data_IF_775297601358
#
_entry.id   IF_775297601358
#
_cell.length_a   1.000
_cell.length_b   1.000
_cell.length_c   1.000
_cell.angle_alpha   90.00
_cell.angle_beta   90.00
_cell.angle_gamma   90.00
#
_symmetry.space_group_name_H-M   'P 1'
#
loop_
_entity.id
_entity.type
_entity.pdbx_description
1 polymer ?
#
# COMPACT_ATOMS: atom_id res chain seq x y z
N UNK A 1 27.76 -36.44 7.91
CA UNK A 1 26.41 -36.40 7.51
C UNK A 1 25.78 -34.68 8.10
N UNK A 2 25.68 -33.53 7.19
CA UNK A 2 25.33 -32.25 7.43
C UNK A 2 23.99 -32.49 7.35
N UNK A 3 22.73 -32.17 8.31
CA UNK A 3 21.26 -32.88 8.20
C UNK A 3 21.19 -30.91 7.25
N UNK A 4 19.92 -31.06 6.38
CA UNK A 4 19.91 -30.00 5.47
C UNK A 4 18.53 -29.69 6.20
N UNK A 5 18.87 -28.71 7.62
CA UNK A 5 17.27 -27.97 7.92
C UNK A 5 16.69 -27.65 7.32
N UNK A 6 15.46 -28.19 7.16
CA UNK A 6 14.28 -27.23 5.98
C UNK A 6 14.11 -26.16 7.05
N UNK A 7 14.42 -24.97 6.58
CA UNK A 7 13.73 -23.90 6.52
C UNK A 7 12.22 -23.38 6.60
N UNK A 8 11.96 -23.79 8.16
CA UNK A 8 10.46 -24.04 8.51
C UNK A 8 9.95 -22.90 8.45
N UNK A 9 9.59 -22.10 7.41
CA UNK A 9 8.46 -20.98 7.49
C UNK A 9 8.31 -20.23 6.11
N UNK A 10 7.04 -20.71 5.11
CA UNK A 10 7.16 -19.62 4.05
C UNK A 10 6.79 -18.22 3.90
N UNK A 11 6.72 -17.46 2.96
CA UNK A 11 6.01 -16.15 3.43
C UNK A 11 4.62 -16.65 3.41
N UNK A 12 4.47 -17.35 2.70
CA UNK A 12 3.03 -17.96 2.60
C UNK A 12 2.17 -18.41 3.32
N UNK A 13 3.13 -19.31 4.42
CA UNK A 13 3.22 -19.56 5.78
C UNK A 13 2.59 -18.45 7.09
N UNK A 14 3.66 -17.21 6.74
CA UNK A 14 3.15 -16.00 7.61
C UNK A 14 2.10 -14.78 7.33
N UNK A 15 1.92 -14.90 6.01
CA UNK A 15 1.12 -13.98 5.62
C UNK A 15 -0.39 -14.65 6.06
N UNK A 16 -0.74 -15.77 5.83
CA UNK A 16 -1.73 -16.79 6.41
C UNK A 16 -2.02 -17.05 7.80
N UNK A 17 -0.96 -16.55 9.15
CA UNK A 17 -0.90 -16.59 9.97
C UNK A 17 -1.82 -14.75 10.53
N UNK A 18 -0.89 -13.77 9.78
CA UNK A 18 -0.59 -13.08 10.38
C UNK A 18 -1.45 -11.89 9.96
N UNK A 19 -1.76 -11.67 8.28
CA UNK A 19 -2.49 -10.72 7.45
C UNK A 19 -3.92 -11.31 7.67
N UNK A 20 -4.57 -9.85 7.83
CA UNK A 20 -6.45 -9.56 7.70
C UNK A 20 -6.55 -10.46 6.79
N UNK A 21 -7.67 -10.96 6.75
CA UNK A 21 -8.77 -11.87 5.91
C UNK A 21 -9.18 -10.92 5.23
N UNK A 22 -8.62 -10.99 3.80
CA UNK A 22 -9.83 -9.47 2.11
C UNK A 22 -9.64 -11.16 1.25
N UNK A 23 -11.17 -10.53 1.04
CA UNK A 23 -11.48 -11.38 -0.64
C UNK A 23 -10.72 -11.47 -1.52
N UNK A 24 -9.62 -10.11 -1.61
CA UNK A 24 -8.96 -10.39 -2.63
C UNK A 24 -7.40 -11.44 -2.65
N UNK A 25 -7.13 -12.50 -1.23
CA UNK A 25 -6.55 -13.44 -1.28
C UNK A 25 -6.33 -14.65 -2.38
N UNK A 26 -7.51 -14.88 -3.09
CA UNK A 26 -7.75 -15.86 -4.18
C UNK A 26 -6.74 -15.11 -5.03
N UNK A 27 -6.24 -14.13 -5.84
CA UNK A 27 -5.39 -13.76 -6.33
C UNK A 27 -4.43 -13.79 -6.17
N UNK A 28 -3.44 -13.67 -5.11
CA UNK A 28 -2.15 -13.83 -5.02
C UNK A 28 -1.64 -15.41 -5.47
N UNK A 29 -0.68 -15.21 -5.79
CA UNK A 29 0.53 -16.37 -6.45
C UNK A 29 1.62 -16.07 -6.04
N UNK A 30 2.54 -16.90 -5.39
CA UNK A 30 3.57 -17.15 -4.67
C UNK A 30 4.18 -17.58 -5.79
N UNK A 31 5.74 -17.25 -6.12
CA UNK A 31 6.63 -17.60 -6.83
C UNK A 31 8.22 -17.48 -6.54
N UNK A 32 8.26 -18.51 -6.62
CA UNK A 32 10.02 -18.50 -5.69
C UNK A 32 11.19 -18.10 -7.23
N UNK A 33 11.46 -16.55 -6.88
CA UNK A 33 12.48 -15.96 -8.23
C UNK A 33 13.48 -15.20 -7.31
N UNK A 34 14.47 -15.73 -8.07
CA UNK A 34 16.06 -15.78 -7.79
C UNK A 34 15.94 -13.92 -8.89
N UNK A 35 16.47 -13.46 -7.83
CA UNK A 35 16.51 -11.70 -8.45
C UNK A 35 18.07 -11.05 -8.80
N UNK A 36 17.99 -11.53 -10.02
CA UNK A 36 19.43 -10.51 -10.18
C UNK A 36 19.42 -8.76 -9.78
N UNK A 37 20.03 -8.60 -9.29
CA UNK A 37 20.65 -7.09 -9.24
C UNK A 37 21.26 -6.33 -9.85
N UNK A 38 20.56 -6.34 -10.89
CA UNK A 38 21.62 -4.85 -12.27
C UNK A 38 21.09 -3.94 -11.71
N UNK A 39 22.20 -3.20 -11.59
CA UNK A 39 21.97 -1.79 -11.26
C UNK A 39 21.33 -0.16 -12.14
N UNK A 40 21.00 -0.93 -13.33
CA UNK A 40 20.60 -0.84 -14.68
C UNK A 40 19.22 0.10 -14.45
N UNK A 41 18.77 1.28 -15.31
CA UNK A 41 17.98 2.24 -15.09
C UNK A 41 16.37 1.55 -14.66
N UNK A 42 16.12 1.91 -13.22
CA UNK A 42 14.88 1.07 -13.35
C UNK A 42 13.88 2.06 -13.22
N UNK A 43 13.11 1.75 -13.87
CA UNK A 43 11.51 1.96 -13.77
C UNK A 43 10.43 3.05 -12.89
N UNK A 44 11.22 2.77 -11.66
CA UNK A 44 10.54 3.73 -10.69
C UNK A 44 11.87 4.58 -9.70
N UNK A 45 12.72 4.39 -10.14
CA UNK A 45 14.45 5.27 -9.89
C UNK A 45 14.23 6.89 -10.35
N UNK A 46 14.27 7.98 -9.90
CA UNK A 46 13.70 9.38 -10.27
C UNK A 46 13.15 10.00 -9.96
N UNK A 47 12.97 11.13 -10.78
CA UNK A 47 11.88 12.26 -10.94
C UNK A 47 11.45 12.07 -12.21
N UNK A 48 9.56 12.76 -12.29
CA UNK A 48 9.39 13.00 -13.86
C UNK A 48 8.22 12.30 -14.13
N UNK A 49 7.52 12.72 -15.11
CA UNK A 49 6.40 12.43 -15.51
C UNK A 49 6.04 10.77 -16.05
N UNK A 50 7.10 10.24 -16.56
CA UNK A 50 7.49 9.05 -16.71
C UNK A 50 7.10 8.20 -15.54
N UNK A 51 8.02 8.25 -14.72
CA UNK A 51 8.41 7.94 -13.44
C UNK A 51 7.09 8.28 -12.59
N UNK A 52 6.42 9.20 -12.59
CA UNK A 52 5.15 9.13 -11.78
C UNK A 52 4.17 8.55 -11.97
N UNK A 53 3.99 8.38 -13.88
CA UNK A 53 3.31 6.96 -13.92
C UNK A 53 3.41 6.16 -13.95
N UNK A 54 4.81 5.25 -14.12
CA UNK A 54 5.04 3.88 -13.57
C UNK A 54 4.80 3.67 -12.05
N UNK A 55 4.76 4.63 -11.44
CA UNK A 55 4.13 4.83 -10.06
C UNK A 55 2.83 4.55 -9.50
N UNK A 56 1.87 5.80 -9.90
CA UNK A 56 0.92 5.32 -10.74
C UNK A 56 0.37 4.14 -11.02
N UNK A 57 0.60 3.64 -11.99
CA UNK A 57 0.04 2.09 -12.37
C UNK A 57 0.35 1.27 -10.84
N UNK A 58 1.18 1.62 -10.03
CA UNK A 58 0.86 0.46 -8.98
C UNK A 58 0.68 0.65 -7.80
N UNK A 59 0.07 2.18 -7.23
CA UNK A 59 -0.33 2.85 -6.06
C UNK A 59 -1.91 3.13 -6.34
N UNK A 60 -2.26 3.63 -4.89
CA UNK A 60 -3.69 4.28 -4.26
C UNK A 60 -4.38 5.05 -5.51
N UNK A 61 -3.40 5.69 -6.42
CA UNK A 61 -4.12 6.35 -7.26
C UNK A 61 -4.68 5.88 -8.12
N UNK A 62 -4.45 5.23 -8.77
CA UNK A 62 -5.62 4.18 -10.08
C UNK A 62 -6.46 3.34 -9.50
N UNK A 63 -5.77 2.67 -8.24
CA UNK A 63 -6.68 1.44 -7.74
C UNK A 63 -7.82 2.12 -7.10
N UNK A 64 -7.64 2.99 -5.93
CA UNK A 64 -8.60 3.85 -5.50
C UNK A 64 -9.21 2.93 -4.74
N UNK A 65 -10.41 3.55 -3.56
CA UNK A 65 -10.46 3.16 -2.58
C UNK A 65 -11.37 1.90 -2.51
N UNK A 66 -11.72 0.40 -2.20
CA UNK A 66 -11.94 -0.68 -2.19
C UNK A 66 -13.52 -0.74 -1.32
N UNK A 67 -14.31 -2.01 -1.37
CA UNK A 67 -15.61 -2.00 -1.20
C UNK A 67 -16.17 -3.42 -0.06
N UNK A 68 -16.64 -3.76 0.65
CA UNK A 68 -16.96 -4.82 1.19
C UNK A 68 -18.29 -4.47 1.56
N UNK A 69 -19.32 -5.72 1.52
CA UNK A 69 -20.89 -5.63 1.94
C UNK A 69 -20.63 -5.61 3.62
N UNK A 70 -21.46 -5.45 4.12
CA UNK A 70 -21.74 -5.78 5.40
C UNK A 70 -21.68 -6.85 6.33
N UNK A 71 -21.97 -8.13 5.86
CA UNK A 71 -21.46 -9.61 5.61
C UNK A 71 -20.57 -9.83 6.29
N UNK A 72 -19.50 -8.96 5.62
CA UNK A 72 -17.93 -9.69 5.64
C UNK A 72 -17.03 -8.51 6.51
N UNK A 73 -17.82 -7.30 7.01
CA UNK A 73 -17.48 -6.73 8.40
C UNK A 73 -17.02 -7.58 9.33
N UNK A 74 -17.48 -8.47 9.71
CA UNK A 74 -17.02 -9.14 11.27
C UNK A 74 -16.24 -10.23 10.93
N UNK A 75 -15.63 -10.98 9.58
CA UNK A 75 -14.47 -11.47 9.51
C UNK A 75 -13.17 -10.23 9.30
N UNK A 76 -13.38 -8.86 9.27
CA UNK A 76 -11.96 -7.92 9.66
C UNK A 76 -11.96 -7.70 10.91
N UNK A 77 -13.02 -8.38 11.99
CA UNK A 77 -12.72 -7.84 13.76
C UNK A 77 -13.07 -6.30 13.88
N UNK A 78 -13.33 -5.56 12.35
CA UNK A 78 -13.79 -4.11 12.73
C UNK A 78 -14.96 -3.59 13.40
N UNK A 79 -14.87 -2.58 13.59
CA UNK A 79 -16.19 -1.82 14.36
C UNK A 79 -16.89 -1.54 13.54
N UNK A 80 -17.94 -1.85 13.46
CA UNK A 80 -19.74 -1.50 13.02
C UNK A 80 -19.40 -0.01 12.60
N UNK A 81 -18.87 1.20 13.58
CA UNK A 81 -19.09 2.24 13.46
C UNK A 81 -17.62 2.96 12.40
N UNK A 82 -16.88 1.80 11.80
CA UNK A 82 -16.36 2.31 10.73
C UNK A 82 -17.09 2.86 9.62
N UNK A 83 -16.41 3.96 8.81
CA UNK A 83 -16.56 4.46 7.62
C UNK A 83 -17.81 3.65 6.55
N UNK A 84 -18.80 3.75 6.39
CA UNK A 84 -19.79 3.20 4.95
C UNK A 84 -19.83 4.34 4.09
N UNK A 85 -20.10 3.48 2.96
CA UNK A 85 -20.28 3.61 1.51
C UNK A 85 -21.32 3.32 0.60
N UNK A 86 -22.03 3.43 -0.25
CA UNK A 86 -22.79 3.02 -1.73
C UNK A 86 -21.65 2.53 -2.33
N UNK A 87 -21.88 1.17 -2.74
CA UNK A 87 -21.13 0.36 -3.59
C UNK A 87 -21.75 1.47 -5.32
N UNK A 88 -20.02 1.19 -5.21
CA UNK A 88 -20.18 2.66 -7.04
C UNK A 88 -21.03 2.12 -8.50
N UNK A 89 -21.35 0.93 -8.11
CA UNK A 89 -22.41 0.48 -9.69
C UNK A 89 -23.36 0.25 -8.69
N UNK A 90 -24.02 -1.26 -7.34
CA UNK A 90 -25.18 -1.33 -7.12
C UNK A 90 -25.84 -0.83 -6.46
N UNK A 91 -25.41 0.45 -5.81
CA UNK A 91 -25.66 1.44 -4.48
C UNK A 91 -26.00 0.51 -3.32
N UNK A 92 -25.56 -0.43 -3.55
CA UNK A 92 -25.52 -1.26 -1.80
C UNK A 92 -24.98 -0.44 -0.81
N UNK A 93 -25.17 -0.45 0.17
CA UNK A 93 -24.78 0.20 1.39
C UNK A 93 -23.43 -0.54 2.16
N UNK A 94 -21.81 -0.54 1.83
CA UNK A 94 -21.08 -1.51 2.56
C UNK A 94 -19.95 -0.54 3.34
N UNK A 95 -18.77 -1.01 3.28
CA UNK A 95 -17.57 -0.37 4.43
C UNK A 95 -16.58 -0.28 3.57
N UNK A 96 -15.99 1.38 3.19
CA UNK A 96 -14.87 1.42 2.75
C UNK A 96 -13.52 0.35 3.68
N UNK A 97 -12.69 -0.06 2.81
CA UNK A 97 -11.65 -0.66 3.07
C UNK A 97 -10.61 -0.53 1.84
N UNK A 98 -9.44 -0.57 2.55
CA UNK A 98 -7.98 -0.35 1.80
C UNK A 98 -7.25 -1.81 1.91
N UNK A 99 -6.51 -1.78 0.78
CA UNK A 99 -5.33 -2.81 0.90
C UNK A 99 -4.05 -2.41 1.53
N UNK A 100 -3.82 -2.82 1.89
CA UNK A 100 -2.78 -1.99 3.51
C UNK A 100 -1.33 -2.36 2.25
N UNK A 101 -0.95 -2.85 0.84
CA UNK A 101 0.07 -2.91 0.52
C UNK A 101 0.22 -1.55 -0.64
N UNK A 102 -1.08 -0.80 -1.09
CA UNK A 102 -1.30 0.24 -1.79
C UNK A 102 -0.77 1.73 -1.10
N UNK A 103 -1.07 1.11 0.52
CA UNK A 103 -0.65 2.58 1.40
C UNK A 103 0.99 2.05 1.44
N UNK A 104 1.56 1.45 1.64
CA UNK A 104 3.30 1.05 1.78
C UNK A 104 3.34 1.44 0.45
N UNK A 105 3.05 1.51 -0.43
CA UNK A 105 3.15 1.73 -2.04
C UNK A 105 3.20 3.29 -1.93
N UNK A 106 2.28 4.01 -1.40
CA UNK A 106 2.17 5.59 -1.30
C UNK A 106 3.28 6.37 -0.46
N UNK A 107 3.64 5.18 0.77
CA UNK A 107 4.45 6.12 1.70
C UNK A 107 5.93 5.90 0.81
N UNK A 108 6.10 4.90 0.26
CA UNK A 108 7.35 4.69 -0.52
C UNK A 108 7.86 5.41 -1.48
N UNK A 109 6.34 5.73 -2.24
CA UNK A 109 6.72 6.65 -3.10
C UNK A 109 6.83 8.39 -2.57
N UNK A 110 6.07 8.79 -1.67
CA UNK A 110 6.18 9.68 -1.27
C UNK A 110 7.38 9.92 -0.91
N UNK A 111 8.55 9.08 0.30
CA UNK A 111 9.72 8.71 0.57
C UNK A 111 10.54 9.42 -0.76
N UNK A 112 10.20 8.45 -1.89
CA UNK A 112 10.90 8.98 -3.07
C UNK A 112 11.12 10.45 -3.45
N UNK A 113 9.47 10.99 -3.62
CA UNK A 113 9.00 12.57 -3.98
C UNK A 113 9.83 13.19 -3.20
N UNK A 114 10.13 12.86 -2.31
CA UNK A 114 11.15 13.65 -0.99
C UNK A 114 12.03 14.16 -1.01
N UNK A 115 13.07 12.89 -1.84
CA UNK A 115 14.52 13.38 -2.53
C UNK A 115 14.33 14.33 -3.57
N UNK A 116 13.69 14.31 -4.00
CA UNK A 116 13.48 15.22 -4.92
C UNK A 116 12.29 16.59 -4.89
N UNK A 117 12.84 17.19 -3.66
CA UNK A 117 11.83 17.93 -3.24
C UNK A 117 11.92 19.29 -3.92
N UNK A 118 12.66 19.57 -4.78
CA UNK A 118 12.84 20.90 -5.94
C UNK A 118 12.28 20.83 -6.43
N UNK A 119 11.86 19.43 -7.63
CA UNK A 119 11.02 19.29 -8.16
C UNK A 119 9.83 19.10 -7.96
N UNK A 120 9.07 18.53 -6.60
CA UNK A 120 7.48 18.45 -6.63
C UNK A 120 6.95 19.15 -5.38
N UNK A 121 7.95 19.83 -4.82
CA UNK A 121 7.37 21.34 -4.31
C UNK A 121 5.96 22.33 -4.47
N UNK A 122 6.73 22.74 -5.85
CA UNK A 122 5.92 23.57 -7.51
C UNK A 122 4.80 22.89 -7.82
N UNK A 123 4.76 21.61 -7.85
CA UNK A 123 3.90 20.81 -8.45
C UNK A 123 2.79 21.01 -7.14
N UNK A 124 2.06 20.91 -6.02
CA UNK A 124 1.78 20.72 -4.81
C UNK A 124 1.50 19.38 -4.25
N UNK A 125 0.17 19.11 -4.11
CA UNK A 125 0.00 17.59 -3.80
C UNK A 125 0.21 17.67 -2.73
N UNK A 126 1.00 16.16 -1.89
CA UNK A 126 1.36 15.89 -0.65
C UNK A 126 2.24 17.01 -0.32
N UNK A 127 2.79 18.09 -1.15
CA UNK A 127 3.97 19.01 -0.57
C UNK A 127 3.03 20.05 -0.69
N UNK A 128 1.91 20.32 -0.94
CA UNK A 128 1.08 21.47 -1.00
C UNK A 128 0.73 21.79 0.77
N UNK A 129 0.53 20.60 1.58
CA UNK A 129 0.17 20.77 3.47
C UNK A 129 1.13 20.92 4.01
N UNK A 130 2.75 21.62 3.51
CA UNK A 130 3.62 21.86 4.12
C UNK A 130 4.84 20.99 4.76
N UNK A 131 5.88 22.20 5.15
CA UNK A 131 6.66 20.91 5.64
C UNK A 131 6.68 19.81 6.91
N UNK A 132 5.73 20.44 7.81
CA UNK A 132 5.24 20.09 9.05
C UNK A 132 4.65 18.28 8.55
N UNK A 133 3.28 19.05 7.94
CA UNK A 133 2.91 17.57 7.33
C UNK A 133 3.18 16.92 6.72
N UNK A 134 4.41 16.80 5.97
CA UNK A 134 5.44 16.34 5.26
C UNK A 134 6.43 15.48 6.13
N UNK A 135 6.40 16.36 7.11
CA UNK A 135 7.81 15.13 8.37
C UNK A 135 6.73 14.43 9.10
N UNK A 136 5.92 14.65 9.24
CA UNK A 136 4.83 13.96 10.27
C UNK A 136 4.20 12.75 9.26
N UNK A 137 4.57 12.72 7.67
CA UNK A 137 4.04 11.44 6.89
C UNK A 137 5.77 10.49 6.78
N UNK A 138 6.36 11.17 6.84
CA UNK A 138 7.81 11.13 6.26
C UNK A 138 8.90 10.77 7.86
N UNK A 139 8.57 11.25 8.63
CA UNK A 139 9.61 11.29 10.02
C UNK A 139 9.73 10.44 11.24
N UNK A 140 8.41 9.40 11.48
CA UNK A 140 8.22 8.58 12.50
C UNK A 140 7.42 6.92 11.43
N UNK A 141 8.71 6.04 12.30
CA UNK A 141 8.34 5.10 11.41
C UNK A 141 6.75 4.11 11.80
N UNK A 142 5.92 4.89 12.63
CA UNK A 142 4.81 4.47 13.55
C UNK A 142 4.09 5.21 12.69
N UNK A 143 4.27 6.26 12.06
CA UNK A 143 3.34 7.42 11.23
C UNK A 143 2.96 6.85 9.80
N UNK A 144 3.96 6.05 8.96
CA UNK A 144 3.52 5.19 7.72
C UNK A 144 2.18 3.94 8.31
N UNK A 145 2.53 3.24 9.97
CA UNK A 145 1.30 2.90 10.05
C UNK A 145 -0.09 3.50 10.04
N UNK A 146 0.11 5.02 11.19
CA UNK A 146 -1.06 5.60 11.33
C UNK A 146 -1.38 6.41 10.37
N UNK A 147 -0.60 6.39 8.95
CA UNK A 147 -1.52 6.86 7.52
C UNK A 147 -2.43 6.12 6.82
N UNK A 148 -2.79 5.38 7.68
CA UNK A 148 -4.19 4.06 7.19
C UNK A 148 -5.45 4.68 8.32
N UNK A 149 -5.13 5.47 9.74
CA UNK A 149 -6.48 5.98 10.30
C UNK A 149 -6.78 7.79 9.75
N UNK A 150 -6.30 8.00 8.44
CA UNK A 150 -6.63 9.25 7.90
C UNK A 150 -7.89 9.00 6.40
N UNK A 151 -8.11 7.38 6.70
CA UNK A 151 -8.84 7.57 5.00
C UNK A 151 -9.69 6.78 5.75
#
# INVERSE_FOLDING_TARGET
MFGTSSRSNSTLDHVQRFSAWSPADVSVKYNDVKYNFTKSAQKFVGYGPEIDTAWREISYDEVGDQWIPKSDLAKLGMPEYSLKVDHPVTGEEGYRVGMEVFHHLHCLNLLRKVTYKEYYEPLGGEFAAGPEALQHHTGEPASIADCGNYF
#
